data_IF_473303279516
#
_entry.id   IF_473303279516
#
_cell.length_a   1.000
_cell.length_b   1.000
_cell.length_c   1.000
_cell.angle_alpha   90.00
_cell.angle_beta   90.00
_cell.angle_gamma   90.00
#
_symmetry.space_group_name_H-M   'P 1'
#
loop_
_entity.id
_entity.type
_entity.pdbx_description
1 polymer ?
#
# COMPACT_ATOMS: atom_id res chain seq x y z
N UNK A 1 14.66 -7.14 -13.40
CA UNK A 1 13.41 -7.44 -12.51
C UNK A 1 13.70 -6.37 -11.05
N UNK A 2 12.23 -6.39 -10.56
CA UNK A 2 11.78 -5.35 -9.41
C UNK A 2 11.54 -6.38 -8.28
N UNK A 3 12.18 -5.87 -7.07
CA UNK A 3 11.87 -6.71 -5.69
C UNK A 3 10.56 -5.82 -5.12
N UNK A 4 9.35 -5.98 -4.70
CA UNK A 4 8.19 -6.13 -3.73
C UNK A 4 8.90 -5.75 -2.62
N UNK A 5 8.44 -4.36 -2.28
CA UNK A 5 8.92 -3.83 -1.22
C UNK A 5 8.43 -4.23 0.46
N UNK A 6 8.97 -5.45 0.77
CA UNK A 6 9.15 -6.03 2.23
C UNK A 6 9.19 -4.78 3.19
N UNK A 7 8.27 -3.47 3.24
CA UNK A 7 7.62 -3.08 4.61
C UNK A 7 7.55 -3.79 5.31
N UNK A 8 9.21 -3.41 6.28
CA UNK A 8 9.54 -3.97 7.65
C UNK A 8 8.29 -3.67 8.29
N UNK A 9 7.13 -2.74 8.11
CA UNK A 9 6.44 -2.45 8.85
C UNK A 9 5.11 -1.82 8.83
N UNK A 10 4.05 -2.41 9.50
CA UNK A 10 2.65 -1.93 9.33
C UNK A 10 2.62 -0.67 9.80
N UNK A 11 3.44 0.33 10.23
CA UNK A 11 3.76 1.59 10.19
C UNK A 11 3.89 2.28 9.35
N UNK A 12 4.21 2.26 7.96
CA UNK A 12 4.21 2.34 6.71
C UNK A 12 3.04 3.08 6.50
N UNK A 13 2.46 4.79 5.78
CA UNK A 13 1.55 5.25 5.77
C UNK A 13 1.17 5.54 3.90
N UNK A 14 2.67 4.78 3.71
CA UNK A 14 2.92 4.81 1.98
C UNK A 14 2.41 3.82 1.53
N UNK A 15 2.45 2.67 2.26
CA UNK A 15 1.80 1.29 1.48
C UNK A 15 0.19 1.59 1.56
N UNK A 16 -0.12 1.62 0.28
CA UNK A 16 -1.56 1.48 -0.13
C UNK A 16 -2.39 0.88 0.45
N UNK A 17 -3.76 1.10 1.00
CA UNK A 17 -4.84 0.00 2.05
C UNK A 17 -6.11 -0.19 0.93
N UNK A 18 -6.49 -1.14 0.96
CA UNK A 18 -7.55 -2.12 0.06
C UNK A 18 -8.76 -2.30 0.97
N UNK A 19 -10.06 -1.43 1.09
CA UNK A 19 -11.40 -1.51 1.63
C UNK A 19 -11.60 -2.90 1.39
N UNK A 20 -12.30 -2.74 -0.10
CA UNK A 20 -13.00 -3.58 -1.12
C UNK A 20 -12.58 -4.50 -1.17
N UNK A 21 -13.47 -5.64 -0.43
CA UNK A 21 -13.24 -7.25 -0.15
C UNK A 21 -12.78 -7.94 -1.86
N UNK A 22 -13.14 -7.09 -2.67
CA UNK A 22 -13.55 -8.05 -4.02
C UNK A 22 -11.95 -7.65 -4.57
N UNK A 23 -11.78 -6.61 -4.41
CA UNK A 23 -10.70 -6.34 -4.78
C UNK A 23 -9.06 -6.68 -4.09
N UNK A 24 -9.52 -7.08 -2.64
CA UNK A 24 -8.73 -7.82 -2.12
C UNK A 24 -8.37 -9.03 -2.90
N UNK A 25 -8.95 -9.63 -2.97
CA UNK A 25 -9.75 -11.32 -3.65
C UNK A 25 -8.58 -11.10 -4.98
N UNK A 26 -8.91 -10.49 -5.82
CA UNK A 26 -8.38 -9.91 -7.20
C UNK A 26 -6.72 -9.61 -6.74
N UNK A 27 -6.01 -9.19 -6.12
CA UNK A 27 -5.20 -8.74 -6.26
C UNK A 27 -4.66 -9.62 -5.13
N UNK A 28 -5.30 -10.64 -4.45
CA UNK A 28 -4.76 -11.90 -3.80
C UNK A 28 -4.02 -13.18 -4.62
N UNK A 29 -5.39 -12.69 -6.24
CA UNK A 29 -5.25 -14.13 -7.44
C UNK A 29 -4.50 -13.71 -8.44
N UNK A 30 -3.87 -12.46 -8.46
CA UNK A 30 -3.02 -12.13 -8.79
C UNK A 30 -1.56 -12.63 -8.25
N UNK A 31 -1.28 -12.19 -7.02
CA UNK A 31 0.06 -12.58 -6.48
C UNK A 31 0.16 -14.24 -6.09
N UNK A 32 -0.91 -15.31 -6.08
CA UNK A 32 -0.96 -16.49 -5.86
C UNK A 32 -0.40 -16.93 -7.47
N UNK A 33 -1.01 -16.38 -8.39
CA UNK A 33 -0.92 -17.36 -9.70
C UNK A 33 0.48 -16.83 -10.74
N UNK A 34 1.15 -16.08 -9.20
CA UNK A 34 2.75 -15.43 -9.82
C UNK A 34 3.62 -16.97 -9.86
N UNK A 35 4.47 -16.81 -10.83
CA UNK A 35 5.51 -18.32 -10.86
C UNK A 35 6.36 -18.44 -10.12
N UNK A 36 6.42 -19.50 -9.08
CA UNK A 36 7.01 -19.38 -7.93
C UNK A 36 8.11 -19.43 -7.97
N UNK A 37 9.27 -19.28 -7.92
CA UNK A 37 10.69 -19.00 -7.95
C UNK A 37 11.49 -19.81 -6.60
N UNK A 38 12.75 -19.93 -6.65
CA UNK A 38 14.05 -20.04 -5.38
C UNK A 38 13.72 -21.24 -4.24
N UNK A 39 13.16 -22.10 -4.82
CA UNK A 39 12.96 -23.47 -3.67
C UNK A 39 14.03 -23.81 -3.24
N UNK A 40 15.33 -23.85 -3.85
CA UNK A 40 16.50 -24.47 -3.30
C UNK A 40 17.61 -22.77 -2.00
N UNK A 41 17.38 -21.98 -1.67
CA UNK A 41 18.41 -21.33 -1.20
C UNK A 41 17.93 -20.52 -0.38
N UNK A 42 16.61 -20.51 0.20
CA UNK A 42 16.36 -19.51 1.03
C UNK A 42 14.80 -20.00 1.92
N UNK A 43 14.76 -18.72 2.60
CA UNK A 43 13.56 -19.41 4.01
C UNK A 43 12.05 -19.01 3.44
N UNK A 44 12.27 -18.48 2.44
CA UNK A 44 10.49 -17.84 1.96
C UNK A 44 10.35 -18.36 0.66
N UNK A 45 9.40 -18.71 0.13
CA UNK A 45 8.53 -18.69 -0.80
C UNK A 45 8.27 -17.56 -2.01
N UNK A 46 9.15 -17.19 -2.90
CA UNK A 46 8.96 -16.33 -3.81
C UNK A 46 8.30 -16.53 -5.16
N UNK A 47 7.60 -15.72 -5.41
CA UNK A 47 6.78 -15.70 -6.79
C UNK A 47 7.31 -14.28 -7.18
N UNK A 48 7.31 -14.62 -8.98
CA UNK A 48 7.29 -13.65 -10.15
C UNK A 48 6.24 -13.47 -11.48
N UNK A 49 6.14 -12.37 -12.32
CA UNK A 49 5.64 -12.13 -13.02
C UNK A 49 6.32 -11.87 -14.22
N UNK A 50 8.04 -12.15 -14.33
CA UNK A 50 9.17 -12.14 -14.98
C UNK A 50 9.23 -10.60 -14.89
N UNK A 51 9.04 -9.71 -13.93
CA UNK A 51 9.09 -8.39 -13.81
C UNK A 51 9.26 -7.72 -12.92
N UNK A 52 8.05 -8.29 -11.69
CA UNK A 52 8.69 -8.07 -10.26
C UNK A 52 8.35 -9.90 -9.37
N UNK A 53 9.00 -9.15 -8.31
CA UNK A 53 9.18 -10.22 -6.86
C UNK A 53 8.75 -9.99 -5.69
N UNK A 54 7.82 -10.76 -5.15
CA UNK A 54 6.89 -10.71 -4.09
C UNK A 54 7.25 -12.03 -3.28
N UNK A 55 7.21 -12.13 -1.95
CA UNK A 55 6.87 -13.27 -0.94
C UNK A 55 5.90 -13.91 -1.28
N UNK A 56 5.01 -15.31 -0.88
CA UNK A 56 4.06 -15.63 -0.73
C UNK A 56 3.33 -14.71 0.30
N UNK A 57 3.79 -14.53 1.45
CA UNK A 57 3.04 -13.66 2.79
C UNK A 57 2.64 -12.44 2.18
N UNK A 58 2.44 -11.95 1.05
CA UNK A 58 1.56 -11.04 0.48
C UNK A 58 0.16 -10.92 0.43
N UNK A 59 -0.15 -12.08 0.11
CA UNK A 59 -1.26 -12.99 -0.12
C UNK A 59 -2.15 -12.74 1.31
N UNK A 60 -1.55 -12.86 2.53
CA UNK A 60 -2.52 -12.77 3.95
C UNK A 60 -2.30 -11.43 4.03
N UNK A 61 -1.62 -10.99 3.87
CA UNK A 61 -1.22 -9.00 4.39
C UNK A 61 -2.86 -8.20 3.20
N UNK A 62 -2.60 -8.60 1.93
CA UNK A 62 -3.74 -8.50 1.18
C UNK A 62 -5.23 -8.59 1.96
N UNK A 63 -4.87 -9.95 1.84
CA UNK A 63 -6.64 -10.49 2.60
C UNK A 63 -7.20 -9.88 3.82
N UNK A 64 -5.93 -10.15 4.34
CA UNK A 64 -6.51 -10.08 6.05
C UNK A 64 -6.32 -8.55 6.24
N UNK A 65 -5.30 -8.31 6.07
CA UNK A 65 -4.88 -6.42 6.21
C UNK A 65 -5.31 -5.30 5.26
N UNK A 66 -5.62 -5.75 4.27
CA UNK A 66 -5.55 -5.03 2.94
C UNK A 66 -4.79 -4.18 2.94
N UNK A 67 -3.63 -4.34 3.16
CA UNK A 67 -2.25 -3.98 2.67
C UNK A 67 -1.41 -4.63 1.49
N UNK A 68 -2.16 -3.63 0.84
CA UNK A 68 -1.84 -4.08 -0.92
C UNK A 68 0.03 -3.53 -1.47
N UNK A 69 0.38 -4.23 -2.67
CA UNK A 69 1.51 -4.00 -2.68
C UNK A 69 1.62 -2.57 -3.44
N UNK A 70 2.63 -2.17 -3.59
CA UNK A 70 3.22 -0.69 -3.97
C UNK A 70 2.48 -0.24 -5.14
N UNK A 71 1.82 1.55 -5.63
CA UNK A 71 1.24 1.53 -6.02
C UNK A 71 1.93 1.07 -8.28
N UNK A 72 3.26 0.56 -8.07
CA UNK A 72 3.61 0.39 -9.50
C UNK A 72 3.15 -0.53 -9.70
N UNK A 73 2.89 -1.99 -8.73
CA UNK A 73 2.72 -2.95 -9.03
C UNK A 73 1.38 -3.12 -8.90
N UNK A 74 0.38 -2.13 -8.35
CA UNK A 74 -0.87 -2.06 -8.76
C UNK A 74 -1.00 -2.01 -9.82
N UNK A 75 -0.83 -0.57 -10.36
CA UNK A 75 -0.85 -0.09 -11.70
C UNK A 75 -0.57 -1.67 -12.65
N UNK A 76 0.29 -2.17 -12.09
CA UNK A 76 0.60 -3.18 -13.20
C UNK A 76 -0.22 -4.42 -13.23
N UNK A 77 -0.96 -4.71 -12.02
CA UNK A 77 -1.91 -5.91 -12.05
C UNK A 77 -3.19 -5.30 -12.52
N UNK A 78 -3.26 -3.81 -12.85
CA UNK A 78 -4.51 -3.61 -13.02
C UNK A 78 -4.76 -3.73 -14.60
N UNK A 79 -3.09 -3.24 -15.96
CA UNK A 79 -2.92 -2.96 -16.33
C UNK A 79 -3.31 -4.60 -17.16
N UNK A 80 -2.88 -5.63 -16.41
CA UNK A 80 -3.16 -6.92 -16.80
C UNK A 80 -4.36 -7.85 -16.03
N UNK A 81 -5.14 -6.98 -15.79
CA UNK A 81 -6.70 -7.24 -15.55
C UNK A 81 -6.61 -8.61 -14.73
N UNK A 82 -5.97 -8.05 -13.21
CA UNK A 82 -5.19 -9.67 -12.19
C UNK A 82 -4.97 -10.60 -12.22
N UNK A 83 -4.33 -10.94 -13.94
CA UNK A 83 -3.31 -11.89 -14.52
C UNK A 83 -2.13 -11.96 -14.34
N UNK A 84 -1.46 -13.01 -13.75
CA UNK A 84 -0.31 -12.61 -13.54
C UNK A 84 0.62 -13.22 -14.89
N UNK A 85 1.67 -12.46 -15.78
CA UNK A 85 2.08 -13.09 -16.49
C UNK A 85 3.28 -14.55 -16.57
N UNK A 86 3.31 -15.23 -17.08
CA UNK A 86 4.06 -16.83 -17.22
C UNK A 86 5.44 -16.54 -17.48
N UNK A 87 6.53 -15.43 -16.97
CA UNK A 87 7.84 -15.89 -17.61
C UNK A 87 8.14 -16.70 -18.35
N UNK A 88 9.17 -16.97 -18.96
CA UNK A 88 10.27 -18.36 -19.47
C UNK A 88 10.47 -18.96 -18.21
N UNK A 89 10.68 -20.53 -18.33
CA UNK A 89 11.40 -20.91 -16.83
C UNK A 89 12.64 -21.38 -17.58
N UNK A 90 13.53 -21.23 -16.63
CA UNK A 90 14.71 -21.74 -17.01
C UNK A 90 16.16 -20.85 -16.40
N UNK A 91 17.40 -21.86 -15.80
CA UNK A 91 18.33 -20.97 -15.06
C UNK A 91 18.43 -19.95 -15.19
N UNK A 92 18.54 -19.01 -16.45
CA UNK A 92 18.85 -17.83 -16.20
C UNK A 92 17.59 -16.82 -15.63
N UNK A 93 16.29 -17.57 -15.56
CA UNK A 93 15.23 -16.67 -14.28
C UNK A 93 15.71 -16.85 -12.93
N UNK A 94 16.07 -18.11 -12.83
CA UNK A 94 16.93 -18.16 -11.40
C UNK A 94 17.83 -17.25 -10.84
N UNK A 95 18.72 -17.15 -11.84
CA UNK A 95 19.69 -16.04 -11.87
C UNK A 95 19.51 -15.00 -11.74
N UNK A 96 18.29 -14.42 -12.10
CA UNK A 96 18.01 -13.01 -12.38
C UNK A 96 17.23 -12.52 -11.00
N UNK A 97 16.32 -13.71 -10.35
CA UNK A 97 15.08 -13.46 -9.39
C UNK A 97 16.64 -13.17 -8.27
N UNK A 98 17.35 -14.08 -8.28
CA UNK A 98 18.61 -14.19 -6.90
C UNK A 98 19.04 -13.08 -6.90
N UNK A 99 19.77 -12.84 -8.13
CA UNK A 99 20.32 -11.26 -7.70
C UNK A 99 19.69 -10.41 -7.76
N UNK A 100 17.90 -10.18 -8.56
CA UNK A 100 17.88 -9.12 -7.63
C UNK A 100 16.77 -9.14 -6.35
N UNK A 101 16.56 -10.14 -5.54
CA UNK A 101 16.54 -10.96 -4.35
C UNK A 101 17.98 -10.07 -3.47
N UNK A 102 18.68 -10.43 -3.72
CA UNK A 102 19.94 -9.83 -2.91
C UNK A 102 19.88 -8.20 -3.08
N UNK A 103 19.94 -7.96 -4.60
CA UNK A 103 19.59 -6.04 -4.49
C UNK A 103 18.94 -5.66 -3.72
N UNK A 104 17.72 -6.22 -3.67
CA UNK A 104 16.84 -5.08 -2.68
C UNK A 104 15.63 -4.47 -3.35
N UNK A 105 14.76 -4.16 -3.31
CA UNK A 105 13.88 -2.84 -3.44
C UNK A 105 15.12 -1.44 -4.51
N UNK A 106 14.87 -1.31 -4.90
CA UNK A 106 15.50 0.28 -5.79
C UNK A 106 15.52 1.68 -4.20
N UNK A 107 16.50 2.08 -3.81
CA UNK A 107 16.65 3.21 -2.76
C UNK A 107 15.03 4.42 -3.50
N UNK A 108 14.29 4.40 -2.61
CA UNK A 108 13.85 5.62 -3.13
C UNK A 108 14.76 6.81 -3.02
N UNK A 109 14.59 8.15 -3.37
CA UNK A 109 14.74 9.58 -3.29
C UNK A 109 14.14 9.70 -2.18
N UNK A 110 14.99 10.29 -1.39
CA UNK A 110 14.70 10.57 0.07
C UNK A 110 13.61 11.80 -0.25
N UNK A 111 12.27 11.75 0.25
CA UNK A 111 11.35 12.74 0.47
C UNK A 111 11.02 13.23 1.67
N UNK A 112 11.11 14.04 2.31
CA UNK A 112 10.71 14.77 3.79
C UNK A 112 9.25 14.64 3.69
N UNK A 113 8.56 13.48 4.36
CA UNK A 113 6.88 13.59 4.57
C UNK A 113 6.62 13.52 5.97
N UNK A 114 5.66 15.03 6.47
CA UNK A 114 5.10 15.26 7.23
C UNK A 114 3.48 15.30 7.09
N UNK A 115 2.87 14.09 8.29
CA UNK A 115 1.75 14.05 8.85
C UNK A 115 1.32 14.56 9.30
N UNK A 116 -0.31 15.15 9.29
CA UNK A 116 -1.14 15.98 9.99
C UNK A 116 -2.61 15.21 9.87
N UNK A 117 -3.02 15.38 11.24
CA UNK A 117 -4.73 14.71 11.40
C UNK A 117 -5.26 16.18 11.51
N UNK A 118 -6.83 16.11 10.79
CA UNK A 118 -7.25 17.53 11.31
C UNK A 118 -8.33 16.82 12.31
N UNK A 119 -9.07 17.30 13.81
CA UNK A 119 -9.56 17.20 14.29
C UNK A 119 -9.98 18.58 14.92
N UNK A 120 -11.62 18.27 14.85
CA UNK A 120 -12.41 18.85 15.93
C UNK A 120 -12.67 18.80 17.37
N UNK A 121 -13.81 19.47 17.58
CA UNK A 121 -14.05 19.31 19.54
C UNK A 121 -14.18 17.68 20.02
N UNK A 122 -15.27 17.06 18.34
CA UNK A 122 -15.77 15.68 18.63
C UNK A 122 -14.79 14.31 18.70
N UNK A 123 -13.52 14.59 18.12
CA UNK A 123 -12.82 14.13 17.03
C UNK A 123 -11.52 13.82 18.05
N UNK A 124 -10.53 12.43 17.68
CA UNK A 124 -9.35 12.48 18.54
C UNK A 124 -8.34 12.49 16.95
N UNK A 125 -6.78 12.35 17.75
CA UNK A 125 -5.90 12.21 16.48
C UNK A 125 -5.80 10.93 16.09
N UNK A 126 -6.65 9.51 17.13
CA UNK A 126 -7.00 8.02 17.10
C UNK A 126 -8.04 8.24 15.87
N UNK A 127 -9.04 9.00 15.83
CA UNK A 127 -10.13 9.00 14.78
C UNK A 127 -10.60 10.45 14.12
N UNK A 128 -9.91 10.96 13.50
CA UNK A 128 -9.73 12.24 12.66
C UNK A 128 -10.85 12.37 12.03
N UNK A 129 -11.01 14.00 11.90
CA UNK A 129 -11.60 13.87 10.74
C UNK A 129 -10.94 13.86 8.86
N UNK A 130 -9.78 13.24 8.92
CA UNK A 130 -8.88 13.60 7.95
C UNK A 130 -7.52 13.06 8.15
N UNK A 131 -6.87 12.98 7.19
CA UNK A 131 -5.43 12.83 7.44
C UNK A 131 -4.80 13.17 6.64
N UNK A 132 -3.63 13.96 6.53
CA UNK A 132 -2.92 14.66 5.61
C UNK A 132 -1.61 14.40 5.39
N UNK A 133 -1.06 14.84 4.48
CA UNK A 133 0.34 14.92 4.46
C UNK A 133 0.82 15.69 3.46
N UNK A 134 2.13 16.10 3.68
CA UNK A 134 3.09 17.08 3.08
C UNK A 134 4.54 16.58 2.89
N UNK A 135 4.48 16.68 1.48
CA UNK A 135 5.99 16.04 0.81
C UNK A 135 6.90 16.74 0.61
N UNK A 136 8.03 17.03 0.60
CA UNK A 136 8.93 17.86 -0.04
C UNK A 136 9.81 17.14 -0.72
N UNK A 137 10.09 17.66 -1.74
CA UNK A 137 11.37 16.64 -2.78
C UNK A 137 12.55 17.63 -2.91
N UNK A 138 13.66 16.73 -2.67
CA UNK A 138 14.97 17.28 -2.99
C UNK A 138 14.78 18.25 -3.61
N UNK A 139 14.66 18.83 -4.49
CA UNK A 139 14.37 19.97 -5.01
C UNK A 139 13.57 21.36 -4.03
N UNK A 140 12.80 20.93 -3.57
CA UNK A 140 11.99 21.93 -2.83
C UNK A 140 10.65 21.85 -3.44
N UNK A 141 10.15 21.32 -4.05
CA UNK A 141 8.75 20.95 -4.48
C UNK A 141 7.99 20.72 -3.72
N UNK A 142 6.61 21.16 -3.27
CA UNK A 142 5.85 20.99 -2.59
C UNK A 142 4.46 20.43 -3.03
N UNK A 143 4.08 19.49 -1.98
CA UNK A 143 2.97 18.54 -2.34
C UNK A 143 2.09 18.51 -1.08
N UNK A 144 0.68 18.57 -1.17
CA UNK A 144 -0.06 18.77 -0.34
C UNK A 144 -0.90 17.90 -0.15
N UNK A 145 -1.29 16.73 0.06
CA UNK A 145 -2.28 15.71 0.08
C UNK A 145 -2.99 15.84 1.27
N UNK A 146 -4.66 14.79 1.05
CA UNK A 146 -5.23 14.39 2.08
C UNK A 146 -5.51 12.40 1.48
N UNK A 147 -6.22 12.00 2.41
CA UNK A 147 -6.44 10.69 2.37
C UNK A 147 -8.18 10.89 2.28
N UNK A 148 -8.58 10.21 0.73
CA UNK A 148 -10.25 10.04 0.78
C UNK A 148 -10.46 8.28 1.12
N UNK A 149 -12.04 8.52 0.86
CA UNK A 149 -12.80 7.10 0.56
C UNK A 149 -11.88 6.13 0.08
N UNK A 150 -11.53 6.11 -0.96
CA UNK A 150 -10.91 5.33 -1.48
C UNK A 150 -9.72 4.36 -0.21
N UNK A 151 -8.78 5.75 0.24
CA UNK A 151 -7.95 5.20 0.74
C UNK A 151 -6.42 5.39 0.13
N UNK A 152 -6.81 6.11 -0.81
CA UNK A 152 -5.64 6.69 -1.80
C UNK A 152 -5.52 8.46 -1.04
N UNK A 153 -4.34 8.71 -1.49
CA UNK A 153 -4.11 10.45 -1.27
C UNK A 153 -3.97 10.89 -2.33
N UNK A 154 -4.66 12.04 -2.04
CA UNK A 154 -5.21 12.96 -3.51
C UNK A 154 -4.74 14.17 -3.09
N UNK A 155 -4.60 15.01 -4.29
CA UNK A 155 -4.51 16.51 -3.60
C UNK A 155 -5.30 17.43 -3.10
N UNK A 156 -5.32 17.90 -2.32
CA UNK A 156 -5.64 18.88 -1.69
C UNK A 156 -5.42 20.45 -1.10
N UNK A 157 -6.39 21.08 -0.81
CA UNK A 157 -6.37 22.49 -0.42
C UNK A 157 -6.14 22.73 1.36
N UNK A 158 -6.33 21.96 1.99
CA UNK A 158 -7.02 21.82 3.29
C UNK A 158 -6.13 22.52 4.48
N UNK A 159 -4.71 22.77 4.03
CA UNK A 159 -3.76 23.62 4.24
C UNK A 159 -4.10 25.04 4.91
N UNK A 160 -4.68 25.28 3.79
CA UNK A 160 -5.17 26.73 3.81
C UNK A 160 -6.30 27.18 3.95
N UNK A 161 -7.17 26.13 3.83
CA UNK A 161 -9.10 26.36 4.63
C UNK A 161 -8.57 25.69 6.04
N UNK A 162 -8.28 26.34 6.96
CA UNK A 162 -8.62 26.13 8.03
C UNK A 162 -9.88 26.69 8.85
N UNK A 163 -10.96 26.31 9.34
CA UNK A 163 -11.85 26.24 9.77
C UNK A 163 -11.80 26.74 11.64
N UNK A 164 -12.26 27.47 12.04
CA UNK A 164 -12.07 28.12 13.07
C UNK A 164 -12.26 26.87 14.29
N UNK A 165 -13.01 26.01 14.38
CA UNK A 165 -12.99 24.67 14.77
C UNK A 165 -12.19 23.33 14.38
N UNK A 166 -11.87 23.38 14.02
CA UNK A 166 -10.65 22.90 13.33
C UNK A 166 -9.09 22.84 13.43
N UNK A 167 -8.80 21.87 14.23
CA UNK A 167 -6.80 21.77 14.52
C UNK A 167 -6.47 20.78 13.47
N UNK A 168 -5.17 21.53 12.91
CA UNK A 168 -3.92 20.16 12.49
C UNK A 168 -3.44 19.73 13.01
N UNK A 169 -3.01 18.58 13.32
CA UNK A 169 -1.92 18.43 14.17
C UNK A 169 -0.96 17.27 13.69
N UNK A 170 0.14 18.09 13.96
CA UNK A 170 0.78 16.69 13.57
C UNK A 170 0.85 15.26 13.96
N UNK A 171 1.44 14.25 13.13
CA UNK A 171 1.20 13.11 13.87
C UNK A 171 2.59 12.24 13.01
N UNK A 172 3.18 11.09 13.77
CA UNK A 172 4.42 10.36 13.85
C UNK A 172 4.13 9.55 11.87
N UNK A 173 4.52 9.33 11.56
CA UNK A 173 4.55 7.58 10.60
C UNK A 173 3.51 6.94 11.20
N UNK A 174 3.97 6.13 12.11
CA UNK A 174 3.02 4.75 12.64
C UNK A 174 1.63 5.45 13.30
N UNK A 175 1.56 6.44 13.52
CA UNK A 175 -0.09 7.35 13.92
C UNK A 175 -0.50 7.46 12.59
N UNK A 176 -0.29 7.83 11.42
CA UNK A 176 -0.79 7.95 10.12
C UNK A 176 -0.96 6.52 9.75
N UNK A 177 -0.20 5.72 9.76
CA UNK A 177 -0.57 4.48 9.45
C UNK A 177 -1.40 3.66 10.09
N UNK A 178 -2.01 3.80 11.68
CA UNK A 178 -2.95 3.21 12.57
C UNK A 178 -3.94 4.02 12.43
N UNK A 179 -4.46 5.44 11.88
CA UNK A 179 -5.74 5.97 11.06
C UNK A 179 -5.91 5.14 10.00
N UNK A 180 -4.91 5.16 8.83
CA UNK A 180 -5.27 4.36 7.79
C UNK A 180 -5.77 2.75 7.73
N UNK A 181 -4.82 1.98 8.55
CA UNK A 181 -5.43 0.86 9.08
C UNK A 181 -6.83 0.66 9.85
N UNK A 182 -7.16 1.25 10.82
CA UNK A 182 -8.72 1.38 11.35
C UNK A 182 -9.66 2.28 10.03
N UNK A 183 -9.24 3.11 9.42
CA UNK A 183 -10.37 2.89 8.52
C UNK A 183 -10.71 1.70 7.35
N UNK A 184 -8.85 1.40 6.84
CA UNK A 184 -9.35 0.07 5.84
C UNK A 184 -10.26 -1.04 6.82
N UNK A 185 -9.86 -1.00 8.16
CA UNK A 185 -10.74 -2.20 8.69
C UNK A 185 -12.55 -2.05 8.59
N UNK A 186 -12.56 -0.92 9.43
CA UNK A 186 -14.32 -0.06 9.39
C UNK A 186 -15.07 0.09 7.87
N UNK A 187 -13.86 0.03 6.74
CA UNK A 187 -14.72 0.13 5.01
C UNK A 187 -14.62 -0.58 5.01
N UNK A 188 -13.77 -1.91 5.21
CA UNK A 188 -14.06 -3.11 4.66
C UNK A 188 -15.15 -3.77 4.93
N UNK A 189 -15.46 -3.72 6.39
CA UNK A 189 -17.09 -4.64 7.47
C UNK A 189 -17.97 -3.67 6.73
N UNK A 190 -18.09 -2.25 6.12
CA UNK A 190 -18.87 -1.53 5.43
C UNK A 190 -19.40 -1.97 4.23
N UNK A 191 -18.62 -2.39 3.74
CA UNK A 191 -18.27 -3.38 2.15
C UNK A 191 -19.22 -4.75 2.13
N UNK A 192 -18.80 -5.34 3.10
CA UNK A 192 -19.02 -6.83 3.27
C UNK A 192 -20.27 -6.72 3.64
N UNK A 193 -20.79 -5.89 4.51
CA UNK A 193 -22.27 -5.15 4.99
C UNK A 193 -23.28 -5.19 4.01
N UNK A 194 -23.15 -4.14 3.20
CA UNK A 194 -23.48 -3.99 1.92
C UNK A 194 -23.62 -4.84 1.21
N UNK A 195 -22.42 -5.77 1.05
CA UNK A 195 -22.92 -6.84 -0.01
C UNK A 195 -23.87 -8.30 0.43
N UNK A 196 -23.76 -8.18 1.75
CA UNK A 196 -25.06 -9.37 2.42
C UNK A 196 -26.25 -9.40 2.77
N UNK A 197 -26.63 -7.47 2.48
CA UNK A 197 -27.75 -6.72 2.83
C UNK A 197 -28.44 -6.96 1.06
N UNK A 198 -27.82 -7.43 0.41
CA UNK A 198 -28.60 -7.14 -1.05
C UNK A 198 -28.44 -9.05 -1.63
N UNK A 199 -28.18 -9.90 -0.92
CA UNK A 199 -28.27 -11.15 -1.46
C UNK A 199 -29.84 -11.30 -0.82
#
# INVERSE_FOLDING_TARGET
>A
MRVARLYAVRNAPERPRVADPERRRRIAEYLTGGTTVGRDHGPAVLHTDGQWLWPERFVAEVLDEGLAPEPDLLARMHAHAYRPAAPAPGDALNDEVMRAWRAGPPAEPRQLITYFVRVSSDTTVERPLSLLRRTVTAAGGVTEEAVWRDLAWHPTNAFMSQRIDDELREVTPPQAAAVLDRWCATWHQEALNRTASRR
#
